data_IF_708382595061
#
_entry.id   IF_708382595061
#
_cell.length_a   1.000
_cell.length_b   1.000
_cell.length_c   1.000
_cell.angle_alpha   90.00
_cell.angle_beta   90.00
_cell.angle_gamma   90.00
#
_symmetry.space_group_name_H-M   'P 1'
#
loop_
_entity.id
_entity.type
_entity.pdbx_description
1 polymer ?
#
# COMPACT_ATOMS: atom_id res chain seq x y z
N UNK A 1 -12.01 41.37 -4.52
CA UNK A 1 -12.25 40.23 -4.85
C UNK A 1 -11.22 39.41 -3.91
N UNK A 2 -12.04 38.89 -3.06
CA UNK A 2 -11.71 37.63 -1.78
C UNK A 2 -12.35 36.84 -1.95
N UNK A 3 -12.97 35.51 -2.26
CA UNK A 3 -13.46 34.72 -1.67
C UNK A 3 -12.77 33.90 -0.70
N UNK A 4 -13.15 33.22 0.32
CA UNK A 4 -12.32 32.11 1.33
C UNK A 4 -13.66 31.19 1.18
N UNK A 5 -13.26 29.89 1.01
CA UNK A 5 -13.63 28.60 1.11
C UNK A 5 -14.89 28.13 2.00
N UNK A 6 -16.10 27.82 1.32
CA UNK A 6 -16.82 26.44 2.18
C UNK A 6 -17.74 25.41 1.24
N UNK A 7 -16.76 24.48 1.72
CA UNK A 7 -17.51 22.72 1.31
C UNK A 7 -18.58 22.71 2.40
N UNK A 8 -19.62 23.29 1.61
CA UNK A 8 -20.88 22.57 2.78
C UNK A 8 -21.47 21.75 1.61
N UNK A 9 -22.03 20.46 2.08
CA UNK A 9 -23.01 19.41 1.34
C UNK A 9 -23.95 19.62 2.54
N UNK A 10 -24.96 19.97 2.11
CA UNK A 10 -26.58 20.16 2.84
C UNK A 10 -26.99 18.68 2.52
N UNK A 11 -27.52 18.05 3.54
CA UNK A 11 -27.79 16.72 3.86
C UNK A 11 -29.75 17.22 4.12
N UNK A 12 -30.52 16.54 3.10
CA UNK A 12 -32.06 16.86 3.61
C UNK A 12 -32.92 16.29 2.94
N UNK A 13 -33.34 15.47 3.74
CA UNK A 13 -34.91 15.13 3.91
C UNK A 13 -35.80 14.45 2.78
N UNK A 14 -36.13 13.23 3.03
CA UNK A 14 -37.62 12.74 2.73
C UNK A 14 -38.41 12.61 1.52
N UNK A 15 -39.10 11.49 0.66
CA UNK A 15 -40.44 11.19 0.20
C UNK A 15 -41.13 10.14 1.29
N UNK A 16 -41.92 10.12 1.66
CA UNK A 16 -42.57 9.23 1.78
C UNK A 16 -44.44 9.22 1.13
N UNK A 17 -44.80 7.82 0.61
CA UNK A 17 -45.87 7.90 -0.38
C UNK A 17 -45.35 7.02 -1.12
N UNK A 18 -46.91 6.00 -0.73
CA UNK A 18 -47.30 4.95 -1.22
C UNK A 18 -46.52 4.00 -1.88
N UNK A 19 -45.41 2.99 -2.18
CA UNK A 19 -44.68 2.05 -3.15
C UNK A 19 -43.59 3.10 -3.27
N UNK A 20 -42.43 2.27 -3.35
CA UNK A 20 -40.58 2.22 -4.06
C UNK A 20 -39.90 3.40 -3.06
N UNK A 21 -38.82 2.33 -2.07
CA UNK A 21 -37.81 3.37 -1.75
C UNK A 21 -36.84 3.36 -2.74
N UNK A 22 -35.84 4.48 -2.27
CA UNK A 22 -34.96 4.53 -3.81
C UNK A 22 -33.75 5.04 -2.68
N UNK A 23 -33.07 4.27 -3.02
CA UNK A 23 -31.55 4.49 -2.37
C UNK A 23 -30.34 5.15 -2.83
N UNK A 24 -29.97 6.11 -2.55
CA UNK A 24 -28.78 6.79 -2.92
C UNK A 24 -27.65 6.60 -2.44
N UNK A 25 -26.83 6.46 -2.97
CA UNK A 25 -24.96 6.53 -2.81
C UNK A 25 -24.78 8.10 -2.35
N UNK A 26 -23.98 8.03 -1.19
CA UNK A 26 -22.93 8.66 -0.90
C UNK A 26 -21.62 8.74 -0.91
N UNK A 27 -20.62 9.29 -1.26
CA UNK A 27 -19.25 9.41 -2.09
C UNK A 27 -18.80 10.08 -0.93
N UNK A 28 -17.77 9.59 -0.14
CA UNK A 28 -16.43 9.91 0.71
C UNK A 28 -16.90 10.21 1.89
N UNK A 29 -15.53 10.19 2.51
CA UNK A 29 -15.20 9.84 4.04
C UNK A 29 -15.63 10.65 5.22
N UNK A 30 -16.22 9.64 6.10
CA UNK A 30 -15.96 10.28 7.84
C UNK A 30 -16.82 11.89 8.17
N UNK A 31 -18.52 11.39 7.75
CA UNK A 31 -18.82 12.22 9.24
C UNK A 31 -20.19 11.99 8.92
N UNK A 32 -20.95 11.68 10.37
CA UNK A 32 -22.40 11.10 11.25
C UNK A 32 -23.25 11.82 10.50
N UNK A 33 -24.43 10.81 9.46
CA UNK A 33 -25.63 11.00 9.30
C UNK A 33 -26.64 10.82 10.29
N UNK A 34 -27.54 12.10 10.46
CA UNK A 34 -28.60 12.16 11.28
C UNK A 34 -30.07 11.38 10.72
N UNK A 35 -30.41 11.19 11.69
CA UNK A 35 -31.53 9.95 11.81
C UNK A 35 -33.06 10.89 12.33
N UNK A 36 -33.90 10.85 10.82
CA UNK A 36 -35.38 11.15 10.87
C UNK A 36 -36.43 9.38 10.66
N UNK A 37 -37.24 9.06 12.23
CA UNK A 37 -38.27 8.11 11.73
C UNK A 37 -39.50 8.76 10.38
N UNK A 38 -39.83 7.95 10.14
CA UNK A 38 -40.86 7.76 9.12
C UNK A 38 -41.72 7.08 9.67
N UNK A 39 -42.94 6.88 10.10
CA UNK A 39 -43.98 5.77 10.58
C UNK A 39 -44.31 4.98 9.48
N UNK A 40 -44.86 3.83 9.43
CA UNK A 40 -45.62 2.76 9.43
C UNK A 40 -45.31 1.70 8.55
N UNK A 41 -43.98 1.16 8.17
CA UNK A 41 -43.56 -0.08 8.13
C UNK A 41 -41.95 0.00 9.14
N UNK A 42 -41.58 -0.81 9.96
CA UNK A 42 -40.47 -0.56 10.86
C UNK A 42 -38.98 -1.34 10.48
N UNK A 43 -38.63 -1.26 9.23
CA UNK A 43 -37.41 -1.67 9.10
C UNK A 43 -36.30 -0.67 8.72
N UNK A 44 -35.12 -0.33 9.19
CA UNK A 44 -34.15 0.55 8.68
C UNK A 44 -32.68 -0.78 8.53
N UNK A 45 -32.25 -0.27 7.04
CA UNK A 45 -31.35 -0.66 6.43
C UNK A 45 -30.35 0.30 6.15
N UNK A 46 -29.30 -0.33 6.36
CA UNK A 46 -28.15 0.77 6.04
C UNK A 46 -26.93 -0.23 5.58
N UNK A 47 -26.40 0.30 4.13
CA UNK A 47 -25.13 -0.22 3.53
C UNK A 47 -24.17 0.76 3.68
N UNK A 48 -22.85 0.56 4.21
CA UNK A 48 -21.33 1.39 3.81
C UNK A 48 -21.08 0.72 2.76
N UNK A 49 -21.23 1.45 1.50
CA UNK A 49 -20.48 1.38 0.48
C UNK A 49 -18.68 1.57 0.49
N UNK A 50 -18.37 0.42 0.83
CA UNK A 50 -16.62 1.08 0.55
C UNK A 50 -16.40 0.79 -1.01
N UNK A 51 -15.66 1.75 -1.74
CA UNK A 51 -15.50 1.57 -3.05
C UNK A 51 -15.64 0.94 -4.06
N UNK A 52 -15.41 -0.66 -4.11
CA UNK A 52 -14.84 -1.90 -5.13
C UNK A 52 -16.12 -3.10 -4.79
N UNK A 53 -17.03 -2.84 -3.76
CA UNK A 53 -18.11 -4.03 -3.93
C UNK A 53 -19.31 -4.64 -4.56
N UNK A 54 -19.55 -5.58 -5.56
CA UNK A 54 -20.16 -5.52 -6.71
C UNK A 54 -21.50 -6.56 -5.25
N UNK A 55 -22.61 -5.76 -5.24
CA UNK A 55 -23.66 -6.31 -4.24
C UNK A 55 -25.08 -6.47 -4.61
N UNK A 56 -26.10 -7.44 -4.65
CA UNK A 56 -27.10 -7.06 -4.99
C UNK A 56 -28.07 -7.90 -4.21
N UNK A 57 -28.75 -6.96 -3.18
CA UNK A 57 -29.40 -7.28 -2.39
C UNK A 57 -30.97 -8.03 -3.05
N UNK A 58 -31.65 -8.68 -2.91
CA UNK A 58 -33.04 -9.52 -3.03
C UNK A 58 -33.85 -9.83 -1.87
N UNK A 59 -34.82 -9.64 -2.25
CA UNK A 59 -35.97 -9.14 -1.25
C UNK A 59 -37.24 -10.03 -1.82
N UNK A 60 -37.44 -10.69 -0.63
CA UNK A 60 -38.88 -11.82 -1.17
C UNK A 60 -39.58 -11.50 -0.31
N UNK A 61 -40.69 -11.38 -0.50
CA UNK A 61 -42.32 -10.67 0.03
C UNK A 61 -43.17 -12.13 0.46
N UNK A 62 -42.65 -13.23 0.78
CA UNK A 62 -43.45 -14.23 1.33
C UNK A 62 -43.83 -14.13 2.79
N UNK A 63 -44.68 -15.40 3.03
CA UNK A 63 -45.25 -15.43 4.35
C UNK A 63 -44.35 -15.27 5.76
N UNK A 64 -43.14 -15.62 5.38
CA UNK A 64 -41.63 -14.38 6.04
C UNK A 64 -40.84 -13.92 5.29
N UNK A 65 -40.85 -12.59 5.36
CA UNK A 65 -40.17 -12.00 4.62
C UNK A 65 -39.02 -12.49 4.70
N UNK A 66 -38.25 -12.85 3.85
CA UNK A 66 -36.60 -12.88 3.23
C UNK A 66 -35.84 -11.37 2.51
N UNK A 67 -34.68 -10.92 3.88
CA UNK A 67 -33.83 -10.47 3.14
C UNK A 67 -32.53 -11.20 3.01
N UNK A 68 -32.18 -11.34 1.44
CA UNK A 68 -30.86 -12.14 1.01
C UNK A 68 -29.93 -11.03 0.03
N UNK A 69 -28.87 -11.01 0.96
CA UNK A 69 -27.68 -10.57 0.48
C UNK A 69 -26.80 -10.89 -0.13
N UNK A 70 -26.86 -10.90 -1.98
CA UNK A 70 -25.74 -11.86 -2.40
C UNK A 70 -24.04 -11.22 -2.96
N UNK A 71 -22.86 -11.13 -2.58
CA UNK A 71 -22.09 -10.37 -2.23
C UNK A 71 -21.48 -11.86 -3.61
N UNK A 72 -21.65 -10.55 -4.80
CA UNK A 72 -20.67 -11.18 -5.59
C UNK A 72 -19.42 -10.81 -6.19
N UNK A 73 -18.49 -9.74 -5.31
CA UNK A 73 -17.06 -9.84 -5.43
C UNK A 73 -16.96 -9.11 -4.04
N UNK A 74 -15.49 -9.39 -3.12
CA UNK A 74 -15.47 -8.46 -2.12
C UNK A 74 -14.28 -8.15 -2.58
N UNK A 75 -13.45 -6.85 -2.22
CA UNK A 75 -11.73 -6.57 -1.70
C UNK A 75 -11.92 -6.11 -0.50
N UNK A 76 -13.44 -5.84 0.43
CA UNK A 76 -13.02 -5.52 1.56
C UNK A 76 -14.07 -6.29 2.79
N UNK A 77 -14.05 -5.83 3.90
CA UNK A 77 -14.70 -6.34 5.17
C UNK A 77 -15.91 -5.07 5.08
N UNK A 78 -17.72 -5.77 4.57
CA UNK A 78 -18.87 -5.22 4.82
C UNK A 78 -19.11 -5.22 6.41
N UNK A 79 -19.32 -4.10 6.81
CA UNK A 79 -20.27 -4.32 8.20
C UNK A 79 -21.38 -4.25 8.17
N UNK A 80 -22.54 -4.99 8.29
CA UNK A 80 -23.79 -4.72 8.46
C UNK A 80 -24.32 -4.72 9.94
N UNK A 81 -24.79 -3.80 10.30
CA UNK A 81 -25.61 -3.07 11.46
C UNK A 81 -26.90 -3.34 11.26
N UNK A 82 -27.35 -4.71 12.16
CA UNK A 82 -29.31 -3.84 11.99
C UNK A 82 -29.41 -3.15 13.25
N UNK A 83 -30.39 -2.45 12.77
CA UNK A 83 -30.87 -1.78 14.50
C UNK A 83 -32.74 -1.89 14.12
N UNK A 84 -33.06 -2.66 15.22
CA UNK A 84 -34.73 -2.60 15.68
C UNK A 84 -35.41 -0.88 16.25
N UNK A 85 -36.06 -0.27 15.36
CA UNK A 85 -36.47 1.01 15.68
C UNK A 85 -38.10 0.58 16.27
N UNK A 86 -38.13 0.20 17.45
CA UNK A 86 -39.60 0.16 18.46
C UNK A 86 -39.44 -1.09 19.36
N UNK A 87 -40.32 -1.00 20.48
CA UNK A 87 -40.83 -2.03 21.18
C UNK A 87 -41.76 -3.20 20.81
N UNK A 88 -41.13 -4.31 19.99
CA UNK A 88 -41.88 -5.63 19.71
C UNK A 88 -40.76 -6.60 20.11
N UNK A 89 -40.68 -7.67 21.28
CA UNK A 89 -39.61 -8.68 21.76
C UNK A 89 -40.12 -9.66 20.21
N UNK A 90 -39.05 -9.47 19.51
CA UNK A 90 -38.68 -10.76 18.42
C UNK A 90 -37.52 -11.77 18.98
N UNK A 91 -37.99 -12.79 19.17
CA UNK A 91 -36.81 -14.12 19.82
C UNK A 91 -35.88 -14.13 18.72
N UNK A 92 -34.52 -13.64 19.44
CA UNK A 92 -33.10 -14.05 18.71
C UNK A 92 -32.84 -15.02 17.72
N UNK A 93 -33.19 -14.48 16.66
CA UNK A 93 -33.64 -15.75 15.88
C UNK A 93 -31.99 -15.34 14.59
N UNK A 94 -31.03 -15.96 15.12
CA UNK A 94 -29.85 -16.16 13.93
C UNK A 94 -29.67 -15.60 13.18
N UNK A 95 -28.62 -14.55 13.03
CA UNK A 95 -27.52 -14.20 12.27
C UNK A 95 -27.10 -15.32 11.91
N UNK A 96 -26.68 -16.22 10.56
CA UNK A 96 -26.11 -17.03 10.42
C UNK A 96 -24.92 -16.36 9.06
N UNK A 97 -23.85 -16.20 10.03
CA UNK A 97 -22.65 -15.48 9.26
C UNK A 97 -22.35 -16.52 8.17
N UNK A 98 -22.71 -16.25 7.10
CA UNK A 98 -22.06 -16.48 5.74
C UNK A 98 -20.45 -16.29 5.92
N UNK A 99 -19.82 -17.24 6.91
CA UNK A 99 -18.28 -17.36 6.25
C UNK A 99 -18.08 -17.26 5.48
N UNK A 100 -18.15 -15.99 4.65
CA UNK A 100 -17.15 -16.12 3.26
C UNK A 100 -16.33 -16.64 3.40
N UNK A 101 -15.61 -17.84 2.93
CA UNK A 101 -14.28 -18.35 2.41
C UNK A 101 -13.85 -17.75 1.43
N UNK A 102 -13.37 -16.36 2.71
CA UNK A 102 -12.28 -15.79 2.13
C UNK A 102 -11.23 -16.38 1.80
N UNK A 103 -10.81 -17.44 0.41
CA UNK A 103 -9.38 -17.42 0.45
C UNK A 103 -8.22 -16.20 0.99
N UNK A 104 -8.18 -16.41 1.56
CA UNK A 104 -6.76 -16.41 2.19
C UNK A 104 -6.08 -15.01 1.89
N UNK A 105 -7.08 -13.81 1.42
CA UNK A 105 -6.26 -12.83 0.82
C UNK A 105 -5.02 -12.57 1.29
N UNK A 106 -4.08 -12.39 0.79
CA UNK A 106 -2.47 -12.74 1.42
C UNK A 106 -2.41 -11.24 1.41
N UNK A 107 -2.97 -10.50 3.21
CA UNK A 107 -2.88 -8.90 3.39
C UNK A 107 -1.27 -8.67 3.56
N UNK A 108 -0.40 -9.03 3.00
CA UNK A 108 1.25 -8.31 3.29
C UNK A 108 1.73 -8.64 1.24
N UNK A 109 0.74 -8.85 0.27
CA UNK A 109 1.03 -8.42 -0.83
C UNK A 109 0.27 -7.47 -1.69
N UNK A 110 1.61 -6.23 -2.37
CA UNK A 110 1.04 -5.65 -3.44
C UNK A 110 1.36 -5.13 -4.20
N UNK A 111 0.32 -5.30 -5.69
CA UNK A 111 0.63 -5.20 -6.63
C UNK A 111 1.12 -3.85 -7.19
N UNK A 112 1.87 -3.29 -8.07
CA UNK A 112 1.65 -2.06 -8.53
C UNK A 112 1.80 -1.68 -10.39
N UNK A 113 1.13 -1.58 -11.18
CA UNK A 113 0.76 -0.93 -12.60
C UNK A 113 1.47 0.15 -12.38
N UNK A 114 2.82 0.61 -12.65
CA UNK A 114 3.62 1.90 -13.10
C UNK A 114 3.04 2.30 -14.46
N UNK A 115 2.39 1.60 -15.81
CA UNK A 115 2.28 1.65 -16.55
C UNK A 115 1.15 2.41 -16.81
N UNK A 116 -0.04 1.69 -15.68
CA UNK A 116 -1.35 2.25 -15.97
C UNK A 116 -1.85 2.97 -14.65
N UNK A 117 -0.57 3.29 -13.30
CA UNK A 117 -0.86 3.59 -12.56
C UNK A 117 -1.74 2.83 -11.67
N UNK A 118 -1.82 1.79 -11.84
CA UNK A 118 -3.19 0.98 -11.01
C UNK A 118 -2.44 0.43 -9.58
N UNK A 119 -2.98 0.38 -8.53
CA UNK A 119 -2.57 -0.60 -7.55
C UNK A 119 -3.52 -2.01 -7.05
N UNK A 120 -3.09 -3.17 -6.94
CA UNK A 120 -3.75 -3.80 -6.35
C UNK A 120 -2.98 -4.78 -5.06
N UNK A 121 -3.86 -5.65 -4.44
CA UNK A 121 -3.29 -6.32 -3.57
C UNK A 121 -3.45 -5.33 -2.03
N UNK A 122 -2.92 -5.54 -1.10
CA UNK A 122 -3.57 -4.70 0.37
C UNK A 122 -2.59 -5.22 1.53
N UNK A 123 -1.68 -4.59 2.55
CA UNK A 123 -1.24 -5.02 3.77
C UNK A 123 -1.42 -3.75 4.49
N UNK A 124 -1.63 -3.93 5.70
CA UNK A 124 -1.72 -2.92 7.46
C UNK A 124 -0.37 -2.53 7.19
N UNK A 125 0.69 -3.46 6.61
CA UNK A 125 2.18 -3.07 7.00
C UNK A 125 3.01 -2.09 5.68
N UNK A 126 1.94 -1.93 4.72
CA UNK A 126 2.37 -1.12 3.38
C UNK A 126 1.60 0.16 3.19
N UNK A 127 1.60 1.74 3.32
CA UNK A 127 1.36 2.83 3.16
C UNK A 127 1.98 3.38 1.92
N UNK A 128 1.48 3.98 1.22
CA UNK A 128 1.61 5.00 0.09
C UNK A 128 2.23 6.84 0.48
N UNK A 129 3.33 7.28 0.42
CA UNK A 129 3.36 8.14 0.23
C UNK A 129 3.04 9.09 -0.76
N UNK A 130 3.15 8.37 -1.79
CA UNK A 130 2.88 8.85 -3.17
C UNK A 130 2.35 7.61 -3.73
N UNK A 131 0.92 8.06 -4.28
CA UNK A 131 0.61 7.28 -5.07
C UNK A 131 1.07 7.56 -6.15
N UNK A 132 0.90 6.57 -7.13
CA UNK A 132 0.85 6.53 -8.57
C UNK A 132 -0.55 7.10 -9.52
N UNK A 133 -0.26 8.17 -10.18
CA UNK A 133 -1.17 8.79 -11.26
C UNK A 133 -2.40 7.81 -12.09
N UNK A 134 -2.75 7.60 -12.04
CA UNK A 134 -4.64 6.70 -12.72
C UNK A 134 -4.47 7.53 -13.69
N UNK A 135 -4.16 7.11 -15.08
CA UNK A 135 -4.04 7.65 -15.72
C UNK A 135 -3.25 6.57 -17.02
N UNK A 136 -4.12 5.73 -17.89
CA UNK A 136 -3.08 4.71 -18.82
C UNK A 136 -2.38 5.51 -19.74
N UNK A 137 -1.23 5.04 -19.87
CA UNK A 137 0.01 5.56 -19.93
C UNK A 137 1.03 4.60 -21.24
N UNK A 138 1.49 5.43 -22.06
CA UNK A 138 2.47 4.51 -23.02
C UNK A 138 3.91 4.01 -22.54
N UNK A 139 4.33 5.21 -21.53
CA UNK A 139 5.40 5.06 -21.00
C UNK A 139 5.33 4.10 -19.82
N UNK A 140 6.36 3.70 -19.09
CA UNK A 140 6.79 3.28 -17.58
C UNK A 140 7.29 4.14 -16.82
N UNK A 141 6.67 5.30 -16.39
CA UNK A 141 7.37 6.20 -15.71
C UNK A 141 6.98 6.79 -14.69
N UNK A 142 5.35 6.03 -14.53
CA UNK A 142 4.53 6.60 -13.10
C UNK A 142 5.29 6.62 -11.93
N UNK A 143 5.10 7.33 -11.17
CA UNK A 143 6.30 7.57 -9.81
C UNK A 143 5.33 6.81 -8.73
N UNK A 144 6.12 6.14 -7.24
CA UNK A 144 5.65 5.66 -6.05
C UNK A 144 6.51 5.77 -5.48
N UNK A 145 6.21 6.17 -3.99
CA UNK A 145 6.79 6.57 -3.21
C UNK A 145 5.77 5.22 -1.98
N UNK A 146 6.37 3.62 -1.14
CA UNK A 146 6.18 3.28 -0.26
C UNK A 146 6.56 3.44 0.96
N UNK A 147 6.20 3.10 1.66
CA UNK A 147 6.67 3.16 3.41
C UNK A 147 6.13 1.35 3.83
N UNK A 148 7.18 0.61 4.07
CA UNK A 148 6.88 -0.96 4.35
C UNK A 148 7.20 -0.61 6.02
N UNK A 149 6.41 -1.07 7.07
CA UNK A 149 6.74 -1.28 8.51
C UNK A 149 7.26 -2.40 8.87
N UNK A 150 8.63 -2.46 9.44
CA UNK A 150 8.79 -3.86 9.78
C UNK A 150 8.54 -3.90 11.59
N UNK A 151 8.07 -3.13 12.10
CA UNK A 151 7.48 -3.42 13.72
C UNK A 151 6.57 -4.48 13.85
N UNK A 152 5.95 -4.60 13.15
CA UNK A 152 5.45 -6.08 13.36
C UNK A 152 5.77 -7.16 12.68
N UNK A 153 4.99 -8.36 12.41
CA UNK A 153 5.88 -9.83 12.13
C UNK A 153 6.36 -10.22 11.01
N UNK A 154 6.55 -9.07 10.15
CA UNK A 154 7.33 -9.10 9.15
C UNK A 154 8.78 -9.21 9.27
N UNK A 155 9.62 -9.32 8.65
CA UNK A 155 11.20 -9.61 8.96
C UNK A 155 11.66 -9.18 7.86
N UNK A 156 11.12 -9.55 6.38
CA UNK A 156 11.51 -9.56 4.96
C UNK A 156 10.92 -8.62 3.71
N UNK A 157 11.53 -7.91 3.40
CA UNK A 157 10.48 -7.74 2.02
C UNK A 157 11.05 -8.33 1.14
N UNK A 158 10.06 -8.79 0.42
CA UNK A 158 10.18 -9.12 -1.57
C UNK A 158 9.75 -8.26 -2.23
N UNK A 159 10.79 -7.26 -3.51
CA UNK A 159 10.50 -6.82 -4.14
C UNK A 159 10.79 -7.10 -5.41
N UNK A 160 9.83 -8.03 -6.09
CA UNK A 160 10.21 -8.24 -7.91
C UNK A 160 9.96 -7.08 -8.62
N UNK A 161 10.56 -6.77 -9.89
CA UNK A 161 10.64 -5.74 -10.42
C UNK A 161 10.06 -5.95 -11.91
N UNK A 162 9.24 -5.41 -13.02
CA UNK A 162 9.62 -6.11 -14.25
C UNK A 162 9.65 -4.49 -14.79
N UNK A 163 10.52 -4.18 -15.82
CA UNK A 163 11.35 -3.82 -16.92
C UNK A 163 11.00 -3.95 -18.81
N UNK A 164 9.77 -3.89 -18.81
CA UNK A 164 9.45 -3.70 -20.33
C UNK A 164 9.65 -2.72 -21.07
N UNK A 165 10.02 -1.92 -20.48
CA UNK A 165 10.96 -0.99 -21.07
C UNK A 165 12.67 -0.35 -20.52
N UNK A 166 13.15 -0.15 -21.55
CA UNK A 166 14.79 -0.12 -20.88
C UNK A 166 14.87 0.88 -20.11
N UNK A 167 15.32 0.77 -18.57
CA UNK A 167 15.99 1.02 -17.30
C UNK A 167 16.55 2.14 -17.99
N UNK A 168 16.16 3.31 -17.00
CA UNK A 168 16.75 5.42 -17.25
C UNK A 168 16.74 5.61 -15.76
N UNK A 169 17.83 6.42 -15.59
CA UNK A 169 18.07 7.28 -14.57
C UNK A 169 17.67 6.54 -13.00
N UNK A 170 16.58 7.21 -11.81
CA UNK A 170 16.46 6.13 -10.81
C UNK A 170 14.81 5.49 -11.28
N UNK A 171 15.10 3.87 -11.43
CA UNK A 171 13.74 3.24 -11.42
C UNK A 171 13.36 2.51 -9.80
N UNK A 172 14.70 2.14 -9.14
CA UNK A 172 14.10 2.23 -8.09
C UNK A 172 15.27 2.40 -6.87
N UNK A 173 14.69 3.02 -5.82
CA UNK A 173 15.34 3.76 -4.68
C UNK A 173 14.96 2.79 -3.45
N UNK A 174 15.44 2.29 -2.77
CA UNK A 174 15.01 1.47 -1.35
C UNK A 174 15.89 2.28 -0.12
N UNK A 175 15.49 2.81 0.94
CA UNK A 175 15.77 3.36 1.64
C UNK A 175 15.43 3.22 3.64
N UNK A 176 16.45 2.95 4.59
CA UNK A 176 15.32 3.11 5.90
C UNK A 176 15.45 4.18 6.26
N UNK A 177 15.51 5.34 5.32
CA UNK A 177 15.10 6.57 6.06
C UNK A 177 13.96 7.60 5.37
N UNK A 178 13.45 8.73 5.10
CA UNK A 178 11.96 9.31 4.33
C UNK A 178 12.75 9.92 3.50
N UNK A 179 13.83 10.40 3.57
CA UNK A 179 14.70 11.27 2.93
C UNK A 179 16.05 11.11 2.25
N UNK A 180 16.09 9.32 1.53
CA UNK A 180 16.78 8.86 0.80
C UNK A 180 16.68 9.33 -0.38
N UNK A 181 17.54 10.13 -0.81
CA UNK A 181 18.09 10.95 -2.09
C UNK A 181 18.76 10.24 -2.90
N UNK A 182 19.36 9.06 -3.34
CA UNK A 182 20.22 8.20 -3.50
C UNK A 182 21.70 8.45 -3.78
N UNK A 183 22.78 7.93 -4.00
CA UNK A 183 23.88 7.56 -3.24
C UNK A 183 24.00 7.75 -2.25
N UNK A 184 23.39 6.94 -1.19
CA UNK A 184 23.66 6.71 0.17
C UNK A 184 23.43 8.35 0.43
N UNK A 185 22.94 9.00 0.10
CA UNK A 185 22.44 10.45 1.05
C UNK A 185 21.24 10.53 1.37
N UNK A 186 21.10 10.99 2.56
CA UNK A 186 19.84 11.28 3.64
C UNK A 186 19.41 12.78 4.01
N UNK A 187 19.77 14.02 3.37
CA UNK A 187 19.76 15.17 3.81
C UNK A 187 19.35 15.48 5.31
N UNK A 188 20.43 14.58 6.23
CA UNK A 188 20.22 14.30 7.59
C UNK A 188 19.35 13.88 8.51
N UNK A 189 18.42 13.42 8.35
CA UNK A 189 17.69 12.48 8.78
C UNK A 189 17.99 12.08 9.77
N UNK A 190 18.96 10.69 9.48
CA UNK A 190 19.41 9.60 10.30
C UNK A 190 20.50 9.29 10.40
N UNK A 191 21.34 8.66 10.91
CA UNK A 191 22.87 8.40 10.80
C UNK A 191 23.03 6.67 9.97
N UNK A 192 21.63 5.89 10.09
CA UNK A 192 20.87 4.66 9.97
C UNK A 192 20.72 4.42 8.43
N UNK A 193 20.34 5.74 7.92
CA UNK A 193 20.42 5.69 5.96
C UNK A 193 21.39 4.26 5.57
N UNK A 194 20.88 3.11 5.63
CA UNK A 194 21.20 2.47 3.88
C UNK A 194 20.41 2.69 2.60
N UNK A 195 20.88 2.17 1.69
CA UNK A 195 19.88 2.74 0.59
C UNK A 195 20.68 1.49 -0.49
N UNK A 196 19.67 0.83 -1.22
CA UNK A 196 19.76 0.22 -1.95
C UNK A 196 19.34 0.46 -3.55
N UNK A 197 19.61 1.17 -4.89
CA UNK A 197 19.06 1.67 -5.76
C UNK A 197 19.47 0.84 -6.98
N UNK A 198 18.38 1.21 -7.67
CA UNK A 198 18.79 1.06 -9.65
C UNK A 198 19.06 1.97 -10.49
N UNK A 199 19.96 2.78 -10.71
CA UNK A 199 20.20 4.00 -11.59
C UNK A 199 20.96 3.24 -12.74
N UNK A 200 19.86 3.60 -13.82
CA UNK A 200 20.22 3.40 -15.13
C UNK A 200 19.95 1.82 -15.31
N UNK A 201 21.52 1.10 -15.88
CA UNK A 201 21.71 -0.82 -15.22
C UNK A 201 21.98 -0.91 -14.75
N UNK A 202 23.04 0.07 -13.40
CA UNK A 202 23.75 -0.52 -12.01
C UNK A 202 22.47 -0.68 -10.96
N UNK A 203 22.54 -1.85 -10.58
CA UNK A 203 22.29 -2.02 -9.07
C UNK A 203 23.77 -1.90 -7.92
N UNK A 204 23.14 -0.35 -7.30
CA UNK A 204 24.50 -0.37 -6.20
C UNK A 204 23.49 -0.32 -4.63
N UNK A 205 24.47 -0.52 -3.46
CA UNK A 205 24.07 -0.60 -2.50
C UNK A 205 25.44 0.05 -1.71
N UNK A 206 24.29 1.25 -0.71
CA UNK A 206 24.79 1.65 0.28
C UNK A 206 24.99 1.66 1.57
N UNK A 207 25.57 1.78 2.19
CA UNK A 207 25.21 1.26 3.88
C UNK A 207 25.48 2.97 4.80
N UNK A 208 25.13 2.77 5.81
CA UNK A 208 24.82 3.48 6.95
C UNK A 208 26.17 4.40 7.64
N UNK A 209 26.00 5.53 8.13
CA UNK A 209 27.43 5.99 8.55
C UNK A 209 27.55 5.81 9.97
N UNK A 210 26.94 4.47 10.02
CA UNK A 210 27.41 4.48 11.95
C UNK A 210 29.23 3.88 12.23
N UNK A 211 29.39 4.04 13.24
CA UNK A 211 31.19 4.28 13.24
C UNK A 211 31.61 2.56 12.74
N UNK A 212 32.69 2.83 12.20
CA UNK A 212 33.57 1.65 11.22
C UNK A 212 32.69 1.19 10.23
N UNK A 213 31.97 1.88 9.14
CA UNK A 213 31.17 1.91 7.96
C UNK A 213 32.19 1.89 6.85
N UNK A 214 33.69 2.56 6.79
CA UNK A 214 34.12 2.31 5.92
C UNK A 214 34.77 1.16 5.53
N UNK A 215 34.91 0.30 6.87
CA UNK A 215 35.59 -1.01 6.81
C UNK A 215 34.59 -1.78 5.60
N UNK A 216 33.67 -1.49 5.42
CA UNK A 216 32.55 -2.33 4.92
C UNK A 216 32.07 -1.92 3.43
N UNK A 217 33.00 -0.53 3.25
CA UNK A 217 32.75 0.26 1.61
C UNK A 217 33.98 0.03 0.94
N UNK A 218 33.19 -0.37 -0.26
CA UNK A 218 34.02 -0.57 -1.50
C UNK A 218 35.07 0.64 -2.28
N UNK A 219 34.65 1.77 -1.72
CA UNK A 219 35.15 3.20 -2.40
C UNK A 219 35.78 4.52 -0.96
N UNK A 220 35.88 3.96 0.61
CA UNK A 220 36.39 4.48 1.68
C UNK A 220 34.74 5.47 1.96
N UNK A 221 33.66 5.88 1.33
CA UNK A 221 32.84 6.16 1.92
C UNK A 221 31.55 5.26 2.10
N UNK A 222 30.20 5.46 1.44
CA UNK A 222 29.25 4.61 1.99
C UNK A 222 28.87 3.43 0.86
N UNK A 223 29.43 3.55 -0.38
CA UNK A 223 29.49 2.57 -1.22
C UNK A 223 29.72 1.22 -0.93
N UNK A 224 29.18 0.49 -0.83
CA UNK A 224 29.10 -1.17 -0.43
C UNK A 224 29.48 -1.84 -1.66
N UNK A 225 28.74 -2.11 -2.97
CA UNK A 225 28.65 -2.85 -3.35
C UNK A 225 28.27 -1.95 -5.01
N UNK A 226 28.48 -2.48 -6.36
CA UNK A 226 28.09 -2.09 -7.69
C UNK A 226 28.40 -3.11 -8.67
N UNK A 227 26.90 -3.75 -8.93
CA UNK A 227 26.64 -4.47 -10.34
C UNK A 227 26.28 -4.15 -11.32
N UNK A 228 27.27 -4.21 -12.57
CA UNK A 228 26.61 -3.25 -13.81
C UNK A 228 26.12 -4.22 -14.75
N UNK A 229 25.24 -3.82 -15.44
CA UNK A 229 24.39 -4.18 -16.66
C UNK A 229 23.30 -4.98 -15.61
N UNK A 230 23.03 -5.10 -14.24
CA UNK A 230 21.59 -5.74 -13.32
C UNK A 230 20.42 -5.92 -14.11
N UNK A 231 20.05 -4.64 -15.16
CA UNK A 231 19.15 -4.57 -15.72
C UNK A 231 18.54 -3.94 -17.28
N UNK A 232 18.13 -5.03 -17.78
CA UNK A 232 17.73 -4.72 -19.50
C UNK A 232 16.25 -4.80 -19.88
N UNK A 233 15.99 -4.05 -20.75
CA UNK A 233 14.59 -4.60 -21.45
C UNK A 233 14.52 -5.50 -21.08
N UNK A 234 12.69 -5.80 -20.65
CA UNK A 234 12.29 -7.19 -21.05
C UNK A 234 12.99 -8.14 -20.12
N UNK A 235 13.43 -7.82 -18.78
CA UNK A 235 14.21 -8.65 -17.73
C UNK A 235 13.40 -8.02 -16.37
N UNK A 236 13.60 -8.94 -15.68
CA UNK A 236 12.92 -8.82 -14.22
C UNK A 236 14.08 -8.63 -13.24
N UNK A 237 13.89 -8.21 -12.15
CA UNK A 237 14.70 -8.17 -10.72
C UNK A 237 13.98 -8.58 -9.27
N UNK A 238 14.58 -9.49 -8.66
CA UNK A 238 14.22 -9.64 -7.47
C UNK A 238 15.08 -9.15 -6.21
N UNK A 239 14.47 -7.87 -5.63
CA UNK A 239 15.60 -8.26 -4.45
C UNK A 239 14.58 -8.32 -3.00
N UNK A 240 15.37 -8.61 -2.07
CA UNK A 240 14.82 -8.80 -0.72
C UNK A 240 15.52 -8.12 0.28
N UNK A 241 15.04 -7.58 1.28
CA UNK A 241 15.66 -6.33 2.18
C UNK A 241 14.84 -7.29 3.43
N UNK A 242 15.91 -7.17 4.40
CA UNK A 242 15.67 -7.53 5.93
C UNK A 242 17.09 -7.06 6.62
N UNK A 243 16.64 -6.97 7.92
CA UNK A 243 17.26 -6.71 8.89
C UNK A 243 19.11 -6.57 8.41
N UNK A 244 20.07 -5.59 8.50
CA UNK A 244 21.35 -5.95 8.13
C UNK A 244 21.59 -6.78 6.84
N UNK A 245 20.66 -7.30 5.71
CA UNK A 245 20.54 -7.90 4.74
C UNK A 245 19.97 -7.46 3.43
N UNK A 246 20.81 -7.45 2.50
CA UNK A 246 20.20 -7.79 0.63
C UNK A 246 20.35 -8.72 0.22
N UNK A 247 19.44 -9.02 -0.68
CA UNK A 247 19.89 -10.40 -1.51
C UNK A 247 19.44 -9.96 -2.80
N UNK A 248 19.84 -10.11 -4.00
CA UNK A 248 18.90 -9.69 -5.24
C UNK A 248 19.41 -11.04 -6.28
N UNK A 249 18.66 -11.03 -7.05
CA UNK A 249 18.75 -11.61 -8.40
C UNK A 249 18.40 -10.88 -9.77
N UNK A 250 18.72 -10.89 -10.61
CA UNK A 250 18.48 -10.71 -12.24
C UNK A 250 19.42 -11.37 -13.03
N UNK A 251 18.62 -12.28 -13.98
CA UNK A 251 19.34 -12.96 -14.75
C UNK A 251 20.48 -14.08 -14.80
N UNK A 252 21.66 -13.65 -14.92
CA UNK A 252 22.90 -14.19 -13.89
C UNK A 252 23.12 -13.84 -12.68
N UNK A 253 22.82 -12.86 -12.25
CA UNK A 253 23.34 -12.07 -11.26
C UNK A 253 22.63 -12.36 -9.99
N UNK A 254 23.18 -13.17 -9.38
CA UNK A 254 22.47 -13.40 -7.82
C UNK A 254 23.75 -13.29 -6.90
N UNK A 255 23.05 -12.50 -5.89
CA UNK A 255 23.96 -12.50 -4.69
C UNK A 255 23.03 -12.05 -3.60
N UNK A 256 24.24 -12.15 -2.36
CA UNK A 256 23.45 -11.55 -1.26
C UNK A 256 24.38 -10.66 0.07
N UNK A 257 24.29 -9.62 0.37
CA UNK A 257 25.43 -9.23 1.46
C UNK A 257 24.40 -9.01 2.79
N UNK A 258 25.69 -9.28 3.77
CA UNK A 258 25.27 -8.91 5.30
C UNK A 258 25.95 -8.25 5.73
N UNK A 259 25.51 -7.26 6.30
CA UNK A 259 26.48 -6.19 7.07
C UNK A 259 25.56 -5.42 8.57
N UNK A 260 26.07 -5.40 9.09
CA UNK A 260 25.65 -3.95 10.16
C UNK A 260 25.36 -2.88 9.89
N UNK A 261 25.72 -2.74 8.71
CA UNK A 261 25.69 -1.00 7.88
C UNK A 261 24.05 -1.35 7.40
N UNK A 262 24.00 -2.01 6.88
CA UNK A 262 22.19 -2.48 6.14
C UNK A 262 21.04 -2.34 6.72
N UNK A 263 20.15 -1.47 6.67
CA UNK A 263 18.68 -1.85 7.02
C UNK A 263 18.81 -2.29 9.24
N UNK A 264 18.74 -0.84 9.48
CA UNK A 264 18.41 -1.13 10.42
C UNK A 264 17.28 -1.52 11.20
N UNK A 265 16.63 -2.47 11.06
CA UNK A 265 15.04 -3.17 11.38
C UNK A 265 15.13 -3.75 12.50
N UNK A 266 16.08 -3.94 13.39
CA UNK A 266 16.38 -4.40 14.76
C UNK A 266 16.46 -3.50 15.48
N UNK A 267 15.84 -2.05 15.71
CA UNK A 267 16.13 -1.12 16.39
C UNK A 267 17.20 -0.68 16.76
N UNK A 268 18.00 -0.73 16.02
CA UNK A 268 19.46 -0.23 15.99
C UNK A 268 19.83 1.50 16.38
N UNK A 269 20.37 1.99 17.21
CA UNK A 269 20.30 3.40 17.94
C UNK A 269 21.24 4.01 17.09
N UNK A 270 20.77 5.46 16.19
CA UNK A 270 21.30 6.14 15.52
C UNK A 270 22.64 6.82 16.18
N UNK A 271 23.44 7.74 15.98
CA UNK A 271 24.08 8.51 15.83
C UNK A 271 23.23 9.88 16.27
N UNK A 272 22.32 10.08 15.20
CA UNK A 272 21.55 10.91 15.24
C UNK A 272 20.25 10.83 14.73
N UNK A 273 19.02 11.62 14.74
CA UNK A 273 17.48 11.21 14.46
C UNK A 273 16.86 9.63 15.87
N UNK A 274 15.84 10.01 15.00
CA UNK A 274 15.14 8.49 15.78
C UNK A 274 15.26 7.21 15.08
N UNK A 275 14.87 6.24 16.25
CA UNK A 275 15.16 4.75 16.01
C UNK A 275 13.62 4.87 14.64
N UNK A 276 13.83 3.96 13.32
CA UNK A 276 12.94 4.02 12.65
C UNK A 276 12.57 2.34 12.42
N UNK A 277 11.79 2.35 12.19
CA UNK A 277 11.77 0.16 11.93
C UNK A 277 10.91 0.30 10.18
N UNK A 278 10.86 1.49 9.51
CA UNK A 278 10.70 1.55 8.27
C UNK A 278 11.65 1.55 7.29
N UNK A 279 11.19 1.21 5.84
CA UNK A 279 11.95 1.20 4.32
C UNK A 279 11.21 1.92 3.65
N UNK A 280 11.52 2.49 2.93
CA UNK A 280 11.10 3.45 2.34
C UNK A 280 11.34 3.23 0.90
N UNK A 281 10.56 3.28 -0.34
CA UNK A 281 10.48 2.37 -1.42
C UNK A 281 10.47 3.51 -2.81
N UNK A 282 10.85 4.08 -3.52
CA UNK A 282 10.61 5.20 -4.33
C UNK A 282 11.03 4.32 -5.77
N UNK A 283 9.86 4.52 -6.90
CA UNK A 283 9.68 3.42 -7.64
C UNK A 283 9.66 4.71 -9.52
N UNK A 284 10.62 4.66 -10.06
CA UNK A 284 10.84 5.85 -10.89
C UNK A 284 11.20 6.81 -10.32
N UNK A 285 11.92 6.76 -9.24
CA UNK A 285 12.42 8.21 -8.40
C UNK A 285 13.24 7.74 -7.16
N UNK A 286 13.94 8.76 -6.42
CA UNK A 286 13.98 8.72 -5.14
C UNK A 286 13.20 8.70 -4.15
N UNK A 287 13.13 8.49 -2.90
CA UNK A 287 12.16 8.14 -1.63
C UNK A 287 11.88 9.69 -1.76
N UNK A 288 13.45 10.83 -1.53
CA UNK A 288 13.15 12.22 -0.83
C UNK A 288 11.92 13.12 -1.87
N UNK A 289 11.94 13.20 -3.21
CA UNK A 289 11.30 13.99 -4.07
C UNK A 289 11.09 13.49 -5.63
N UNK A 290 10.86 13.94 -6.38
CA UNK A 290 10.98 13.95 -7.82
C UNK A 290 11.73 14.59 -8.56
N UNK A 291 12.57 15.50 -8.01
CA UNK A 291 13.99 16.07 -8.52
C UNK A 291 15.38 14.85 -8.74
N UNK A 292 14.79 14.11 -8.46
CA UNK A 292 15.61 12.45 -9.33
C UNK A 292 14.84 11.79 -9.51
N UNK A 293 14.16 11.44 -10.63
CA UNK A 293 13.45 10.90 -11.27
C UNK A 293 13.80 9.70 -12.70
N UNK A 294 13.24 8.98 -12.87
CA UNK A 294 13.37 7.51 -14.24
C UNK A 294 12.65 7.28 -14.72
N UNK A 295 12.19 6.16 -15.55
CA UNK A 295 11.99 5.58 -16.27
C UNK A 295 11.95 3.89 -16.67
N UNK A 296 11.00 3.00 -16.74
CA UNK A 296 11.47 1.83 -17.88
C UNK A 296 11.33 0.81 -16.58
N UNK A 297 10.65 0.92 -15.28
CA UNK A 297 9.93 0.23 -14.57
C UNK A 297 8.26 0.16 -14.60
N UNK A 298 8.18 -0.82 -15.22
CA UNK A 298 6.84 -0.95 -15.94
C UNK A 298 5.58 -1.59 -14.46
N UNK A 299 6.14 -2.95 -13.59
CA UNK A 299 5.76 -3.04 -12.51
C UNK A 299 6.16 -3.40 -11.36
N UNK A 300 5.77 -3.37 -10.00
CA UNK A 300 6.32 -4.29 -9.16
C UNK A 300 5.06 -4.96 -8.14
N UNK A 301 6.09 -5.87 -7.45
CA UNK A 301 5.36 -6.65 -6.56
C UNK A 301 6.00 -6.23 -5.48
N UNK A 302 5.33 -6.02 -4.31
CA UNK A 302 6.00 -5.97 -3.27
C UNK A 302 4.97 -6.70 -1.81
N UNK A 303 6.14 -7.51 -1.51
CA UNK A 303 5.10 -9.12 -0.49
C UNK A 303 6.42 -8.94 0.96
N UNK A 304 5.87 -8.77 1.64
CA UNK A 304 6.58 -8.87 2.92
C UNK A 304 6.01 -10.43 3.42
N UNK A 305 7.25 -10.47 4.27
CA UNK A 305 7.31 -11.95 4.50
C UNK A 305 7.63 -12.02 6.31
N UNK A 306 7.10 -13.10 7.33
CA UNK A 306 7.37 -13.49 8.44
C UNK A 306 8.78 -14.22 8.51
N UNK A 307 9.58 -14.38 9.50
CA UNK A 307 10.46 -15.52 9.44
C UNK A 307 9.48 -16.70 9.58
N UNK A 308 9.77 -17.69 8.43
CA UNK A 308 9.11 -18.66 8.53
C UNK A 308 9.84 -19.27 9.85
N UNK A 309 8.82 -20.11 10.35
CA UNK A 309 8.83 -21.25 11.63
C UNK A 309 10.01 -22.42 10.90
#
# INVERSE_FOLDING_TARGET
MKSVESSTVDCGIVYCGAGNVLLKSAGSSTEECGLICCGVWNHLLWSVESSTAECRITWDMGSIPKLTLHILRTDYQLNVVGGVCGHTRFDTTVFTIIECLAERLEDNVVHLDLRNGVVRGFSNHISFIHKPTTRPGRSCDKQVVLKLDFSGPYKEAKILLDYAEPPRLWTLDISDSPTGDGYGGDNGSTSNMAETQIHNKQFRIYGNNLPGHMDASANGGLLITTVDNFIRRGSTAKISISDERVEWKSGPHKDNIKSRFLYTLRGQQPLYGTVDYNVYVGLNRVVAGNFRSGSGLCSATIALQSSGK
#
